data_IF_702776870136
#
_entry.id   IF_702776870136
#
_cell.length_a   1.000
_cell.length_b   1.000
_cell.length_c   1.000
_cell.angle_alpha   90.00
_cell.angle_beta   90.00
_cell.angle_gamma   90.00
#
_symmetry.space_group_name_H-M   'P 1'
#
loop_
_entity.id
_entity.type
_entity.pdbx_description
1 polymer ?
#
# COMPACT_ATOMS: atom_id res chain seq x y z
N UNK A 1 7.75 4.67 1.95
CA UNK A 1 8.99 4.72 1.15
C UNK A 1 9.80 5.46 1.59
N UNK A 2 9.81 6.97 2.08
CA UNK A 2 10.57 7.59 2.59
C UNK A 2 12.09 7.48 2.67
N UNK A 3 11.95 6.54 3.90
CA UNK A 3 13.01 5.76 4.58
C UNK A 3 13.62 4.78 3.84
N UNK A 4 13.34 4.50 2.66
CA UNK A 4 14.03 3.04 2.06
C UNK A 4 15.24 3.73 1.20
N UNK A 5 14.83 5.36 0.80
CA UNK A 5 16.27 5.53 -0.09
C UNK A 5 17.41 5.98 0.82
N UNK A 6 17.56 6.09 1.65
CA UNK A 6 18.71 6.47 3.30
C UNK A 6 19.16 5.39 3.96
N UNK A 7 18.66 3.67 3.28
CA UNK A 7 18.43 2.76 4.34
C UNK A 7 19.02 1.56 3.59
N UNK A 8 19.76 2.27 2.14
CA UNK A 8 20.54 1.10 1.57
C UNK A 8 21.62 1.42 2.13
N UNK A 9 22.66 -0.07 1.94
CA UNK A 9 23.79 -0.46 1.83
C UNK A 9 24.85 0.04 0.82
N UNK A 10 25.48 1.36 1.97
CA UNK A 10 26.43 2.18 0.77
C UNK A 10 27.40 1.40 0.59
N UNK A 11 28.03 0.67 0.90
CA UNK A 11 29.43 -0.16 0.01
C UNK A 11 28.91 -1.04 -0.91
N UNK A 12 27.53 -1.36 -1.34
CA UNK A 12 26.76 -1.75 -2.76
C UNK A 12 26.14 -1.43 -3.22
N UNK A 13 25.61 -0.59 -2.91
CA UNK A 13 24.43 0.41 -3.41
C UNK A 13 24.27 1.71 -3.49
N UNK A 14 24.62 2.94 -4.48
CA UNK A 14 25.04 4.15 -4.39
C UNK A 14 23.29 4.53 -5.11
N UNK A 15 22.63 5.22 -4.49
CA UNK A 15 21.20 6.21 -4.68
C UNK A 15 21.29 7.17 -5.15
N UNK A 16 20.72 7.49 -6.56
CA UNK A 16 20.27 8.73 -7.27
C UNK A 16 18.24 8.84 -7.27
N UNK A 17 18.46 9.81 -6.98
CA UNK A 17 16.98 10.49 -6.51
C UNK A 17 16.72 11.62 -7.97
N UNK A 18 15.73 10.88 -8.91
CA UNK A 18 15.49 12.51 -9.77
C UNK A 18 14.06 12.85 -9.50
N UNK A 19 13.85 13.75 -9.14
CA UNK A 19 12.56 14.62 -8.58
C UNK A 19 11.95 15.37 -10.00
N UNK A 20 11.00 14.69 -10.49
CA UNK A 20 9.90 15.45 -11.42
C UNK A 20 9.30 16.29 -11.26
N UNK A 21 9.14 17.05 -9.88
CA UNK A 21 8.45 17.61 -9.01
C UNK A 21 8.92 18.82 -8.63
N UNK A 22 8.55 19.71 -8.44
CA UNK A 22 9.86 21.13 -8.08
C UNK A 22 9.31 20.87 -6.39
N UNK A 23 10.56 21.35 -5.58
CA UNK A 23 10.56 21.31 -4.12
C UNK A 23 9.36 22.01 -3.62
N UNK A 24 8.57 21.10 -2.97
CA UNK A 24 7.51 21.88 -2.07
C UNK A 24 7.62 22.25 -0.87
N UNK A 25 9.02 22.51 -0.10
CA UNK A 25 8.93 22.72 1.02
C UNK A 25 9.07 21.28 2.42
N UNK A 26 7.99 20.06 1.55
CA UNK A 26 7.22 19.19 2.65
C UNK A 26 9.04 18.92 3.18
N UNK A 27 7.93 18.23 4.90
CA UNK A 27 9.10 17.91 5.50
C UNK A 27 9.66 16.10 4.74
N UNK A 28 8.84 15.70 3.74
CA UNK A 28 8.98 14.65 2.93
C UNK A 28 10.40 15.23 2.22
N UNK A 29 10.51 16.49 1.31
CA UNK A 29 11.02 16.55 0.47
C UNK A 29 12.34 16.82 0.84
N UNK A 30 12.21 17.36 2.23
CA UNK A 30 13.53 18.00 2.95
C UNK A 30 14.57 16.89 2.87
N UNK A 31 13.42 15.57 3.79
CA UNK A 31 14.33 14.27 4.10
C UNK A 31 14.85 13.53 3.20
N UNK A 32 14.06 13.50 2.72
CA UNK A 32 14.45 12.50 1.35
C UNK A 32 15.73 13.00 0.55
N UNK A 33 16.02 14.57 0.34
CA UNK A 33 17.13 15.76 0.01
C UNK A 33 18.14 15.30 1.02
N UNK A 34 18.44 14.77 1.87
CA UNK A 34 19.18 14.67 3.00
C UNK A 34 19.62 13.53 3.58
N UNK A 35 18.96 12.47 3.05
CA UNK A 35 19.17 10.77 3.26
C UNK A 35 20.11 10.56 2.28
N UNK A 36 19.60 10.73 1.26
CA UNK A 36 19.78 10.23 -0.55
C UNK A 36 21.20 10.46 -0.86
N UNK A 37 22.16 10.05 -1.46
CA UNK A 37 23.28 10.68 -1.86
C UNK A 37 23.47 11.61 -3.06
N UNK A 38 22.56 11.17 -3.83
CA UNK A 38 22.26 12.33 -5.07
C UNK A 38 20.90 12.60 -5.21
N UNK A 39 20.62 13.75 -4.86
CA UNK A 39 19.09 14.12 -4.77
C UNK A 39 19.29 15.38 -6.04
N UNK A 40 18.85 15.20 -7.40
CA UNK A 40 18.54 15.65 -8.57
C UNK A 40 17.59 16.42 -8.73
N UNK A 41 16.64 17.32 -8.68
CA UNK A 41 15.44 18.05 -9.16
C UNK A 41 15.41 18.38 -10.73
N UNK A 42 15.25 17.64 -11.32
CA UNK A 42 14.71 17.73 -12.77
C UNK A 42 13.40 17.98 -13.67
N UNK A 43 12.44 18.91 -12.53
CA UNK A 43 11.23 19.38 -12.79
C UNK A 43 10.90 21.04 -14.43
N UNK A 44 12.27 21.08 -14.37
CA UNK A 44 12.19 22.18 -15.10
C UNK A 44 13.30 21.78 -16.79
N UNK A 45 13.44 20.09 -16.56
CA UNK A 45 14.32 20.04 -18.07
C UNK A 45 12.90 19.20 -18.84
N UNK A 46 13.61 18.71 -20.05
CA UNK A 46 12.75 18.30 -20.84
C UNK A 46 13.01 16.72 -21.10
N UNK A 47 12.53 16.09 -21.07
CA UNK A 47 12.71 13.98 -21.07
C UNK A 47 14.18 13.97 -21.49
N UNK A 48 14.56 14.00 -22.93
CA UNK A 48 15.79 14.47 -23.46
C UNK A 48 16.86 14.45 -22.79
N UNK A 49 16.64 15.70 -22.00
CA UNK A 49 17.82 16.11 -21.26
C UNK A 49 17.70 15.41 -20.12
N UNK A 50 17.09 14.96 -19.02
CA UNK A 50 16.78 13.99 -17.89
C UNK A 50 17.26 12.51 -18.42
N UNK A 51 16.76 11.73 -19.36
CA UNK A 51 17.35 10.89 -20.14
C UNK A 51 19.10 10.53 -20.64
N UNK A 52 19.51 11.52 -20.81
CA UNK A 52 20.89 12.06 -21.11
C UNK A 52 21.74 12.05 -19.52
N UNK A 53 20.99 12.56 -18.83
CA UNK A 53 22.06 12.73 -17.17
C UNK A 53 21.85 11.40 -16.88
N UNK A 54 20.67 10.68 -16.87
CA UNK A 54 20.82 9.59 -16.08
C UNK A 54 21.22 8.46 -16.79
N UNK A 55 21.95 8.30 -18.27
CA UNK A 55 22.59 7.68 -19.13
C UNK A 55 24.29 8.32 -18.58
N UNK A 56 24.47 9.60 -18.41
CA UNK A 56 25.95 9.95 -18.46
C UNK A 56 26.04 9.81 -16.52
N UNK A 57 25.28 9.70 -15.72
CA UNK A 57 25.55 8.75 -14.11
C UNK A 57 25.31 7.68 -14.61
N UNK A 58 25.23 6.86 -15.62
CA UNK A 58 25.50 5.58 -15.83
C UNK A 58 24.76 4.40 -15.09
N UNK A 59 23.74 5.03 -14.61
CA UNK A 59 22.26 4.41 -13.63
C UNK A 59 22.44 2.92 -13.87
N UNK A 60 22.64 1.95 -13.27
CA UNK A 60 23.06 0.62 -13.75
C UNK A 60 20.97 0.12 -13.71
N UNK A 61 19.96 0.66 -12.34
CA UNK A 61 18.87 0.10 -12.59
C UNK A 61 18.09 1.56 -12.07
N UNK A 62 17.11 1.90 -13.17
CA UNK A 62 16.46 3.02 -12.99
C UNK A 62 14.78 2.43 -12.71
N UNK A 63 14.72 3.10 -11.76
CA UNK A 63 13.44 2.71 -11.02
C UNK A 63 11.69 3.81 -11.26
N UNK A 64 11.00 3.27 -12.62
CA UNK A 64 10.20 3.91 -12.18
C UNK A 64 8.78 4.07 -10.86
N UNK A 65 8.71 4.81 -10.31
CA UNK A 65 8.03 4.84 -9.52
C UNK A 65 6.44 5.70 -9.61
N UNK A 66 6.58 5.88 -10.73
CA UNK A 66 5.14 6.53 -11.14
C UNK A 66 3.90 5.76 -12.18
N UNK A 67 4.39 4.72 -13.04
CA UNK A 67 4.05 4.36 -13.88
C UNK A 67 2.79 5.26 -14.76
N UNK A 68 1.47 4.90 -14.50
CA UNK A 68 0.40 5.87 -15.33
C UNK A 68 -0.11 6.66 -14.45
N UNK A 69 0.36 7.47 -13.48
CA UNK A 69 -0.21 8.65 -12.60
C UNK A 69 0.09 10.14 -13.13
N UNK A 70 -0.15 10.84 -12.05
CA UNK A 70 -0.34 12.47 -12.28
C UNK A 70 1.17 12.63 -12.37
N UNK A 71 1.90 13.57 -13.10
CA UNK A 71 3.53 13.86 -13.11
C UNK A 71 4.45 12.87 -13.69
N UNK A 72 3.68 11.55 -14.38
CA UNK A 72 4.87 10.31 -14.66
C UNK A 72 5.57 11.53 -16.46
N UNK A 73 6.79 10.39 -16.23
CA UNK A 73 7.44 11.40 -17.88
C UNK A 73 7.83 9.82 -18.21
N UNK A 74 7.06 8.95 -18.69
CA UNK A 74 7.33 8.05 -19.03
C UNK A 74 8.44 7.60 -20.66
N UNK A 75 8.32 9.41 -21.02
CA UNK A 75 9.26 9.15 -22.11
C UNK A 75 10.55 8.92 -22.07
N UNK A 76 10.74 9.15 -20.63
CA UNK A 76 12.71 8.78 -20.47
C UNK A 76 13.16 7.54 -20.47
N UNK A 77 11.73 6.70 -19.72
CA UNK A 77 12.16 4.91 -19.46
C UNK A 77 11.74 4.74 -21.21
N UNK A 78 11.15 5.54 -22.13
CA UNK A 78 11.12 4.88 -23.23
C UNK A 78 12.31 5.35 -23.95
N UNK A 79 13.16 5.99 -23.66
CA UNK A 79 14.74 6.30 -24.71
C UNK A 79 15.77 5.92 -23.70
N UNK A 80 15.62 4.80 -22.77
CA UNK A 80 16.35 3.52 -22.49
C UNK A 80 17.81 3.66 -21.70
N UNK A 81 17.82 4.74 -20.87
CA UNK A 81 19.10 5.65 -20.42
C UNK A 81 19.94 4.60 -19.11
N UNK A 82 18.86 3.50 -18.96
CA UNK A 82 19.41 2.35 -18.08
C UNK A 82 19.26 0.92 -18.85
N UNK A 83 20.22 0.24 -18.47
CA UNK A 83 20.23 -1.11 -19.17
C UNK A 83 18.83 -1.72 -18.35
N UNK A 84 18.63 -1.33 -16.99
CA UNK A 84 17.73 -2.33 -16.21
C UNK A 84 16.51 -1.37 -15.63
N UNK A 85 15.16 -1.71 -16.17
CA UNK A 85 14.28 -0.54 -16.11
C UNK A 85 13.16 -1.38 -15.39
N UNK A 86 12.48 -1.05 -14.09
CA UNK A 86 11.86 -1.31 -13.50
C UNK A 86 10.23 -0.78 -13.08
N UNK A 87 8.93 -1.03 -13.18
CA UNK A 87 7.78 -0.47 -12.42
C UNK A 87 7.91 -0.73 -10.90
N UNK A 88 7.85 0.09 -10.02
CA UNK A 88 7.48 -0.37 -8.62
C UNK A 88 6.56 0.74 -7.91
N UNK A 89 5.28 0.58 -7.26
CA UNK A 89 4.58 0.64 -6.22
C UNK A 89 3.80 1.93 -6.74
N UNK A 90 4.26 3.04 -7.56
CA UNK A 90 3.21 4.07 -8.03
C UNK A 90 2.08 3.50 -8.73
N UNK A 91 2.37 2.74 -9.54
CA UNK A 91 0.89 2.20 -10.39
C UNK A 91 1.14 0.78 -9.68
N UNK A 92 -0.73 0.83 -9.26
CA UNK A 92 -0.68 -0.90 -8.87
C UNK A 92 -1.24 -1.61 -10.17
N UNK A 93 -0.53 -2.23 -11.10
CA UNK A 93 -0.64 -2.98 -12.89
C UNK A 93 0.31 -2.81 -13.27
N UNK A 94 0.63 -3.75 -14.99
CA UNK A 94 1.56 -3.32 -15.67
C UNK A 94 1.26 -1.71 -16.48
N UNK A 95 2.39 -1.42 -16.77
CA UNK A 95 3.10 -0.55 -17.67
C UNK A 95 2.55 -0.64 -19.07
N UNK A 96 2.59 -2.24 -19.65
CA UNK A 96 2.50 -2.56 -20.70
C UNK A 96 3.36 -2.12 -22.05
N UNK A 97 4.40 -1.51 -21.36
CA UNK A 97 5.30 -1.17 -22.08
C UNK A 97 6.64 -2.27 -22.68
N UNK A 98 7.13 -2.29 -23.51
CA UNK A 98 8.38 -3.34 -23.88
C UNK A 98 9.75 -2.29 -23.37
N UNK A 99 9.82 -1.17 -23.04
CA UNK A 99 10.67 -0.72 -21.95
C UNK A 99 10.83 -1.00 -20.99
N UNK A 100 10.05 -1.41 -20.14
CA UNK A 100 10.03 -1.63 -18.74
C UNK A 100 10.44 -3.13 -18.57
N UNK A 101 11.56 -3.51 -17.84
CA UNK A 101 11.70 -4.89 -17.85
C UNK A 101 11.18 -5.70 -16.51
N UNK A 102 11.01 -5.26 -15.20
CA UNK A 102 10.46 -6.24 -14.20
C UNK A 102 9.32 -5.26 -13.52
N UNK A 103 8.75 -5.66 -12.94
CA UNK A 103 7.71 -5.50 -12.24
C UNK A 103 7.40 -6.31 -10.91
N UNK A 104 7.54 -5.56 -9.50
CA UNK A 104 7.37 -6.48 -8.39
C UNK A 104 6.12 -6.40 -7.74
N UNK A 105 5.60 -7.87 -7.83
CA UNK A 105 4.37 -8.22 -7.75
C UNK A 105 4.68 -9.70 -7.31
N UNK A 106 2.99 -10.00 -6.69
CA UNK A 106 2.80 -11.61 -6.14
C UNK A 106 1.24 -11.95 -6.48
N UNK A 107 1.10 -12.88 -6.81
CA UNK A 107 1.76 -14.38 -7.09
C UNK A 107 1.83 -14.80 -8.50
N UNK A 108 3.27 -15.68 -9.31
CA UNK A 108 3.27 -15.60 -10.23
C UNK A 108 1.91 -16.92 -11.14
N UNK A 109 1.18 -17.05 -11.14
CA UNK A 109 0.00 -17.21 -10.96
C UNK A 109 -0.87 -16.40 -12.26
N UNK A 110 -0.62 -15.13 -11.98
CA UNK A 110 -1.32 -14.15 -13.13
C UNK A 110 0.08 -13.49 -13.90
N UNK A 111 1.38 -14.38 -14.20
CA UNK A 111 1.89 -13.55 -14.89
C UNK A 111 1.55 -13.45 -16.15
N UNK A 112 0.44 -13.84 -16.96
CA UNK A 112 0.12 -13.73 -17.70
C UNK A 112 -0.61 -12.48 -18.29
N UNK A 113 -0.76 -11.52 -16.99
CA UNK A 113 -1.79 -10.13 -16.99
C UNK A 113 -0.33 -9.29 -17.16
N UNK A 114 1.29 -9.45 -17.04
CA UNK A 114 1.85 -8.44 -17.15
C UNK A 114 2.92 -8.67 -18.59
N UNK A 115 3.23 -7.71 -18.75
CA UNK A 115 4.46 -7.28 -19.50
C UNK A 115 5.36 -7.19 -19.13
N UNK A 116 5.94 -7.19 -17.90
CA UNK A 116 6.83 -7.11 -17.28
C UNK A 116 7.33 -8.64 -16.54
N UNK A 117 8.56 -9.10 -16.76
CA UNK A 117 9.09 -10.08 -15.61
C UNK A 117 8.84 -10.01 -14.20
N UNK A 118 8.08 -10.28 -13.60
CA UNK A 118 7.45 -10.51 -12.11
C UNK A 118 8.66 -10.92 -11.07
N UNK A 119 8.82 -9.99 -10.49
CA UNK A 119 9.86 -10.23 -9.00
C UNK A 119 9.03 -10.20 -7.85
N UNK A 120 9.03 -11.59 -7.22
CA UNK A 120 8.56 -11.43 -6.25
C UNK A 120 9.43 -11.42 -5.03
N UNK A 121 9.12 -10.74 -4.15
CA UNK A 121 9.63 -10.19 -2.92
C UNK A 121 9.00 -11.07 -1.79
N UNK A 122 9.81 -11.63 -1.13
CA UNK A 122 9.43 -12.08 0.48
C UNK A 122 7.77 -10.92 1.04
N UNK A 123 7.17 -11.77 1.17
CA UNK A 123 6.01 -11.09 2.47
C UNK A 123 5.29 -10.11 1.82
N UNK A 124 5.62 -9.19 1.42
CA UNK A 124 4.84 -8.03 0.16
C UNK A 124 5.98 -7.34 -0.52
N UNK A 125 5.43 -7.02 -1.33
CA UNK A 125 5.95 -5.64 -2.47
C UNK A 125 5.67 -4.39 -1.70
N UNK A 126 4.78 -4.30 -1.04
CA UNK A 126 4.35 -2.70 -0.52
C UNK A 126 4.90 -2.23 0.84
N UNK A 127 6.18 -1.33 0.45
CA UNK A 127 6.87 -0.72 1.31
C UNK A 127 6.23 0.29 2.49
N UNK A 128 6.26 0.92 3.34
CA UNK A 128 6.17 1.70 4.51
C UNK A 128 7.70 1.93 5.43
N UNK A 129 7.09 3.30 6.30
CA UNK A 129 8.04 3.38 6.92
C UNK A 129 7.32 4.22 8.61
N UNK A 130 6.10 3.36 8.68
CA UNK A 130 5.50 3.60 9.81
C UNK A 130 6.49 3.49 10.86
N UNK A 131 7.39 2.76 11.36
CA UNK A 131 7.87 2.30 12.63
C UNK A 131 8.74 3.28 13.06
N UNK A 132 9.49 3.84 11.53
CA UNK A 132 10.21 5.16 11.71
C UNK A 132 9.87 6.80 11.93
N UNK A 133 7.98 6.95 11.35
CA UNK A 133 8.14 7.93 11.27
C UNK A 133 6.52 8.05 12.08
N UNK A 134 6.01 7.15 12.69
CA UNK A 134 4.55 7.55 12.72
C UNK A 134 4.39 6.36 14.01
N UNK A 135 5.65 6.56 14.80
CA UNK A 135 5.64 5.55 15.91
C UNK A 135 4.81 6.25 17.11
N UNK A 136 4.58 7.58 17.21
CA UNK A 136 4.23 8.36 18.00
C UNK A 136 3.06 8.32 17.97
N UNK A 137 2.06 8.02 17.03
CA UNK A 137 0.58 7.71 16.94
C UNK A 137 0.09 6.46 17.68
N UNK A 138 1.22 5.89 18.24
CA UNK A 138 0.90 4.99 19.34
C UNK A 138 1.15 5.23 20.61
N UNK A 139 1.19 6.59 20.82
CA UNK A 139 0.96 7.03 22.11
C UNK A 139 -0.28 6.80 23.11
N UNK A 140 -0.35 5.96 23.81
CA UNK A 140 -1.26 5.68 24.97
C UNK A 140 -1.79 6.94 25.77
N UNK A 141 -0.92 8.05 25.53
CA UNK A 141 -1.59 9.33 26.33
C UNK A 141 -2.42 10.29 25.34
N UNK A 142 -2.31 10.17 23.91
CA UNK A 142 -2.41 10.61 22.80
C UNK A 142 -3.67 10.32 22.13
N UNK A 143 -4.07 9.00 22.79
CA UNK A 143 -5.69 8.71 22.19
C UNK A 143 -6.88 9.20 21.64
N UNK A 144 -7.10 9.33 20.25
CA UNK A 144 -8.48 10.05 20.69
C UNK A 144 -9.42 9.23 20.67
N UNK A 145 -10.99 9.84 20.90
CA UNK A 145 -12.15 9.81 21.67
C UNK A 145 -13.16 9.50 20.49
N UNK A 146 -14.09 8.63 20.54
CA UNK A 146 -14.75 8.59 19.75
C UNK A 146 -15.97 9.58 19.70
N UNK A 147 -16.34 10.02 20.34
CA UNK A 147 -17.27 11.60 20.47
C UNK A 147 -16.47 12.99 19.90
N UNK A 148 -15.03 13.00 19.80
CA UNK A 148 -14.43 13.52 19.11
C UNK A 148 -14.63 13.96 17.70
N UNK A 149 -15.13 12.86 16.80
CA UNK A 149 -15.78 12.45 15.79
C UNK A 149 -16.92 11.93 15.33
N UNK A 150 -17.89 12.38 16.28
CA UNK A 150 -19.26 12.40 16.00
C UNK A 150 -19.43 10.81 16.30
N UNK A 151 -18.74 9.84 16.35
CA UNK A 151 -19.02 8.30 16.62
C UNK A 151 -19.76 8.13 18.20
N UNK A 152 -20.50 7.15 18.36
CA UNK A 152 -21.29 6.55 18.92
C UNK A 152 -20.40 5.59 19.50
N UNK A 153 -20.31 5.57 21.53
CA UNK A 153 -19.52 4.75 22.65
C UNK A 153 -20.28 3.35 22.44
N UNK A 154 -21.11 2.83 22.19
CA UNK A 154 -21.82 1.91 22.48
C UNK A 154 -22.01 1.20 20.83
N UNK A 155 -21.99 1.80 19.99
CA UNK A 155 -21.72 0.41 19.11
C UNK A 155 -20.60 -0.43 18.39
N UNK A 156 -20.98 -0.79 17.59
CA UNK A 156 -19.71 -1.67 16.64
C UNK A 156 -19.75 -0.64 15.43
N UNK A 157 -18.64 -0.36 14.83
CA UNK A 157 -17.86 0.80 14.38
C UNK A 157 -17.16 0.38 13.10
N UNK A 158 -17.72 -0.35 12.00
CA UNK A 158 -17.27 -0.78 10.51
C UNK A 158 -16.37 0.75 10.21
N UNK A 159 -15.58 0.59 9.88
CA UNK A 159 -14.62 1.84 8.64
C UNK A 159 -14.12 1.27 6.88
N UNK A 160 -14.44 2.42 6.53
CA UNK A 160 -13.77 2.30 5.05
C UNK A 160 -12.93 3.74 4.93
N UNK A 161 -12.21 4.42 4.69
CA UNK A 161 -11.36 5.44 4.59
C UNK A 161 -10.81 5.41 3.26
N UNK A 162 -11.52 4.69 1.90
CA UNK A 162 -10.97 4.73 1.21
C UNK A 162 -11.73 6.20 0.09
N UNK A 163 -10.92 6.20 -0.37
CA UNK A 163 -12.02 7.29 -1.68
C UNK A 163 -13.54 6.88 -2.55
N UNK A 164 -14.23 7.18 -2.59
CA UNK A 164 -15.40 6.66 -2.54
C UNK A 164 -15.42 6.44 -4.12
N UNK A 165 -14.57 6.50 -5.42
CA UNK A 165 -14.78 5.95 -6.35
C UNK A 165 -13.83 4.00 -6.10
N UNK A 166 -13.60 3.74 -4.82
CA UNK A 166 -13.01 2.72 -5.21
C UNK A 166 -13.91 1.45 -4.36
N UNK A 167 -15.57 1.82 -4.19
CA UNK A 167 -16.30 1.39 -4.17
C UNK A 167 -17.24 0.76 -5.22
N UNK A 168 -17.84 0.02 -5.49
CA UNK A 168 -19.17 0.04 -6.50
C UNK A 168 -20.59 -0.63 -5.99
N UNK A 169 -21.75 -0.70 -6.10
CA UNK A 169 -22.88 -1.26 -5.89
C UNK A 169 -22.45 -2.23 -5.36
N UNK A 170 -22.13 -3.35 -5.84
CA UNK A 170 -21.71 -5.01 -5.08
C UNK A 170 -21.59 -5.17 -4.05
N UNK A 171 -20.13 -4.15 -3.84
CA UNK A 171 -19.33 -4.24 -1.92
C UNK A 171 -20.00 -3.21 -1.31
N UNK A 172 -20.96 -2.62 -1.69
CA UNK A 172 -22.04 -1.33 -1.12
C UNK A 172 -23.49 -1.78 -0.63
N UNK A 173 -23.62 -2.67 -1.09
CA UNK A 173 -25.04 -3.58 -1.07
C UNK A 173 -24.52 -4.64 0.40
N UNK A 174 -23.46 -5.17 0.16
CA UNK A 174 -22.79 -5.93 1.20
C UNK A 174 -22.63 -5.29 2.40
N UNK A 175 -21.92 -4.52 2.46
CA UNK A 175 -22.48 -3.57 4.15
C UNK A 175 -23.35 -3.01 4.39
N UNK A 176 -24.10 -2.75 3.33
CA UNK A 176 -25.87 -2.84 3.98
C UNK A 176 -26.58 -3.67 4.31
N UNK A 177 -26.23 -5.13 4.29
CA UNK A 177 -26.29 -6.63 4.57
C UNK A 177 -25.57 -6.23 5.58
N UNK A 178 -24.59 -6.17 6.12
CA UNK A 178 -23.81 -6.47 6.85
C UNK A 178 -24.40 -5.48 8.05
N UNK A 179 -24.74 -4.27 8.07
CA UNK A 179 -25.37 -3.31 8.97
C UNK A 179 -27.04 -3.54 9.17
N UNK A 180 -27.80 -4.45 8.66
CA UNK A 180 -28.69 -4.90 9.02
C UNK A 180 -28.60 -5.79 10.00
N UNK A 181 -27.56 -6.73 9.72
CA UNK A 181 -27.38 -7.97 10.36
C UNK A 181 -26.30 -8.20 12.11
N UNK A 182 -25.78 -6.74 11.95
CA UNK A 182 -25.82 -5.84 13.11
C UNK A 182 -26.31 -4.61 13.19
N UNK A 183 -27.50 -5.09 13.72
CA UNK A 183 -28.18 -3.34 14.06
C UNK A 183 -27.84 -2.13 15.05
N UNK A 184 -26.77 -2.84 15.91
CA UNK A 184 -26.11 -2.16 16.58
C UNK A 184 -24.40 -1.92 16.40
N UNK A 185 -24.28 -1.48 15.27
CA UNK A 185 -23.17 -0.76 14.34
C UNK A 185 -23.90 0.18 13.78
N UNK A 186 -22.61 0.67 13.10
CA UNK A 186 -22.29 1.80 12.03
C UNK A 186 -21.16 1.73 10.92
N UNK A 187 -21.12 2.52 10.21
CA UNK A 187 -20.13 2.41 8.99
C UNK A 187 -19.81 3.96 9.08
N UNK A 188 -18.40 3.98 9.24
CA UNK A 188 -17.62 5.52 9.19
C UNK A 188 -16.95 5.21 8.02
N UNK A 189 -17.55 6.40 7.05
CA UNK A 189 -16.73 6.28 5.46
C UNK A 189 -16.45 7.95 5.38
N UNK A 190 -14.77 8.04 4.72
CA UNK A 190 -14.20 9.03 3.97
C UNK A 190 -15.40 10.26 3.17
N UNK A 191 -15.34 11.17 3.46
CA UNK A 191 -16.17 11.98 2.72
C UNK A 191 -15.11 12.56 1.22
N UNK A 192 -15.15 11.85 0.66
CA UNK A 192 -13.59 11.94 -0.45
C UNK A 192 -14.44 11.54 -2.20
N UNK A 193 -15.18 12.18 -2.61
CA UNK A 193 -15.68 13.52 -2.86
C UNK A 193 -16.44 13.59 -1.96
N UNK A 194 -16.94 14.98 -1.36
CA UNK A 194 -17.87 15.63 -0.74
C UNK A 194 -19.59 15.50 -0.95
N UNK A 195 -19.50 15.62 -2.42
CA UNK A 195 -20.66 15.32 -3.16
C UNK A 195 -21.32 13.39 -3.20
N UNK A 196 -20.65 12.67 -2.83
CA UNK A 196 -20.95 11.54 -2.72
C UNK A 196 -21.34 11.40 -1.15
N UNK A 197 -21.85 11.95 -0.22
CA UNK A 197 -21.92 11.52 1.11
C UNK A 197 -23.74 11.59 0.73
N UNK A 198 -24.57 12.27 0.11
CA UNK A 198 -25.72 12.32 -0.15
C UNK A 198 -26.34 11.34 -0.63
N UNK A 199 -25.58 10.74 -1.49
CA UNK A 199 -25.85 9.56 -2.81
C UNK A 199 -25.96 8.50 -2.28
N UNK A 200 -24.51 8.18 -1.41
CA UNK A 200 -24.67 6.78 -0.62
C UNK A 200 -25.37 6.65 0.81
N UNK A 201 -25.95 7.66 1.62
CA UNK A 201 -27.07 7.83 2.59
C UNK A 201 -28.11 7.44 1.66
N UNK A 202 -28.83 7.55 0.72
CA UNK A 202 -30.11 7.69 0.09
C UNK A 202 -29.59 6.26 -0.50
N UNK A 203 -28.65 5.98 -1.12
CA UNK A 203 -28.64 4.29 -1.51
C UNK A 203 -28.80 3.49 -0.51
N UNK A 204 -27.93 3.74 0.51
CA UNK A 204 -28.53 2.37 2.15
C UNK A 204 -29.66 3.18 2.71
N UNK A 205 -30.51 4.11 2.67
CA UNK A 205 -31.90 4.19 2.92
C UNK A 205 -32.44 2.88 2.22
N UNK A 206 -32.66 3.23 1.05
CA UNK A 206 -33.32 2.66 -0.02
C UNK A 206 -32.88 1.14 0.34
N UNK A 207 -31.39 0.82 1.01
CA UNK A 207 -31.74 -1.04 1.27
C UNK A 207 -31.92 -1.50 3.35
N UNK A 208 -32.70 -0.08 3.48
CA UNK A 208 -33.52 -0.75 5.03
C UNK A 208 -32.41 -0.34 6.13
N UNK A 209 -30.98 0.55 5.90
CA UNK A 209 -30.23 0.86 6.66
C UNK A 209 -30.50 2.20 7.61
N UNK A 210 -30.22 2.27 8.68
CA UNK A 210 -31.06 3.42 9.11
C UNK A 210 -29.95 4.68 8.95
N UNK A 211 -30.32 5.79 8.68
CA UNK A 211 -29.38 7.41 8.57
C UNK A 211 -28.27 7.24 9.72
N UNK A 212 -28.91 6.78 10.78
CA UNK A 212 -27.80 6.84 12.12
C UNK A 212 -26.72 5.95 11.88
N UNK A 213 -26.57 4.95 11.49
CA UNK A 213 -25.98 3.47 10.54
C UNK A 213 -24.59 4.02 9.74
N UNK A 214 -24.88 5.13 9.13
CA UNK A 214 -23.82 5.74 8.15
C UNK A 214 -23.12 7.15 8.95
N UNK A 215 -22.32 7.08 8.89
CA UNK A 215 -21.39 8.05 9.42
C UNK A 215 -19.77 8.39 8.57
N UNK A 216 -20.09 9.79 8.50
CA UNK A 216 -18.81 10.21 7.35
C UNK A 216 -17.54 11.44 8.44
N UNK A 217 -17.00 11.08 7.90
CA UNK A 217 -15.36 11.75 8.38
C UNK A 217 -14.49 12.65 7.12
N UNK A 218 -14.50 14.14 7.42
CA UNK A 218 -13.08 14.55 6.39
C UNK A 218 -11.94 14.23 6.78
N UNK A 219 -10.96 14.57 5.10
CA UNK A 219 -9.92 14.21 5.01
C UNK A 219 -8.86 14.73 6.14
N UNK A 220 -7.90 13.95 6.79
CA UNK A 220 -7.37 14.17 8.03
C UNK A 220 -5.93 14.36 7.67
N UNK A 221 -4.87 15.06 8.26
CA UNK A 221 -3.58 15.10 7.87
C UNK A 221 -3.04 13.59 8.66
N UNK A 222 -2.32 12.96 8.33
CA UNK A 222 -1.96 11.62 8.53
C UNK A 222 -1.55 11.15 9.56
N UNK A 223 -1.10 11.71 10.57
CA UNK A 223 -1.11 11.66 11.98
C UNK A 223 -2.33 10.90 12.52
N UNK A 224 -3.59 12.05 12.22
CA UNK A 224 -4.63 12.03 12.84
C UNK A 224 -5.13 10.56 12.12
N UNK A 225 -4.89 10.50 11.05
CA UNK A 225 -5.54 9.62 10.14
C UNK A 225 -5.54 8.14 10.54
N UNK A 226 -4.34 8.18 11.18
CA UNK A 226 -3.88 7.25 11.79
C UNK A 226 -3.99 6.64 12.91
N UNK A 227 -4.34 7.59 13.72
CA UNK A 227 -4.79 7.79 15.79
C UNK A 227 -6.25 7.26 15.65
N UNK A 228 -7.04 8.49 14.79
CA UNK A 228 -8.37 8.25 14.50
C UNK A 228 -8.64 6.56 14.09
N UNK A 229 -8.01 6.11 13.59
CA UNK A 229 -8.20 4.23 12.84
C UNK A 229 -8.19 3.15 13.61
N UNK A 230 -7.74 3.92 15.10
CA UNK A 230 -8.07 3.07 16.07
C UNK A 230 -9.04 2.64 16.51
N UNK A 231 -10.55 4.10 16.70
CA UNK A 231 -11.59 4.05 17.17
C UNK A 231 -12.43 3.25 16.45
N UNK A 232 -12.25 2.29 15.57
CA UNK A 232 -13.05 1.69 14.47
C UNK A 232 -12.98 0.25 15.18
N UNK A 233 -13.76 -0.54 14.73
CA UNK A 233 -13.69 -2.07 15.73
C UNK A 233 -13.36 -3.18 14.12
N UNK A 234 -13.59 -2.81 12.85
CA UNK A 234 -13.59 -3.78 11.77
C UNK A 234 -13.48 -2.89 10.62
N UNK A 235 -12.21 -2.64 9.57
CA UNK A 235 -12.27 -2.21 8.35
C UNK A 235 -13.05 -2.97 7.51
N UNK A 236 -13.50 -2.29 6.68
CA UNK A 236 -14.54 -3.64 5.35
C UNK A 236 -13.45 -2.73 3.98
N UNK A 237 -12.49 -3.53 3.53
CA UNK A 237 -12.10 -3.15 2.43
C UNK A 237 -12.99 -3.11 1.25
N UNK A 238 -12.36 -2.56 0.11
CA UNK A 238 -12.94 -2.47 -1.15
C UNK A 238 -12.43 -3.82 -2.15
N UNK A 239 -12.96 -4.36 -2.97
CA UNK A 239 -12.58 -5.59 -3.75
C UNK A 239 -11.80 -5.22 -4.86
N UNK A 240 -12.25 -4.27 -5.69
CA UNK A 240 -12.56 -3.85 -7.02
C UNK A 240 -11.26 -2.91 -7.14
N UNK A 241 -10.89 -2.59 -5.94
CA UNK A 241 -9.59 -1.29 -5.38
C UNK A 241 -9.30 -1.34 -4.13
N UNK A 242 -8.18 -2.02 -3.37
CA UNK A 242 -8.10 -2.20 -2.07
C UNK A 242 -7.80 -0.74 -1.42
N UNK A 243 -8.06 -0.86 -0.49
CA UNK A 243 -6.93 -0.52 0.35
C UNK A 243 -5.25 -0.40 0.36
N UNK A 244 -4.97 0.37 -0.50
CA UNK A 244 -3.07 0.13 -0.42
C UNK A 244 -2.73 1.44 0.85
N UNK A 245 -2.21 2.52 0.40
CA UNK A 245 -1.80 3.13 1.62
C UNK A 245 -2.41 3.18 3.24
N UNK A 246 -3.97 3.25 2.53
CA UNK A 246 -5.04 3.44 3.90
C UNK A 246 -5.12 2.01 4.40
N UNK A 247 -4.72 1.39 3.86
CA UNK A 247 -4.18 -0.38 4.62
C UNK A 247 -3.26 -0.51 5.17
N UNK A 248 -2.09 0.03 5.18
CA UNK A 248 -1.40 0.42 6.03
C UNK A 248 -1.62 1.01 7.31
N UNK A 249 -1.79 1.97 7.03
CA UNK A 249 -2.62 3.16 7.79
C UNK A 249 -3.37 2.05 9.00
N UNK A 250 -4.14 1.70 8.85
CA UNK A 250 -5.27 0.69 9.62
C UNK A 250 -4.76 -0.18 10.40
N UNK A 251 -3.98 -1.04 9.53
CA UNK A 251 -3.12 -2.31 10.15
C UNK A 251 -2.08 -1.67 11.17
N UNK A 252 -1.39 -0.47 10.96
CA UNK A 252 -0.26 0.41 11.93
C UNK A 252 -1.10 1.01 13.03
N UNK A 253 -2.59 1.26 12.65
CA UNK A 253 -3.75 1.84 14.05
C UNK A 253 -3.92 0.43 14.80
N UNK A 254 -3.50 -1.19 14.24
CA UNK A 254 -4.11 -2.57 15.11
C UNK A 254 -5.94 -2.49 14.44
N UNK A 255 -6.25 -1.89 13.61
CA UNK A 255 -7.17 -2.71 13.17
C UNK A 255 -7.47 -3.21 11.66
N UNK A 256 -7.55 -4.96 13.04
CA UNK A 256 -8.19 -5.64 11.92
C UNK A 256 -8.89 -5.41 10.55
N UNK A 257 -8.85 -5.82 9.41
CA UNK A 257 -9.55 -5.39 8.46
C UNK A 257 -10.33 -7.16 7.64
N UNK A 258 -10.91 -7.18 7.00
CA UNK A 258 -11.73 -8.29 5.86
C UNK A 258 -11.88 -7.48 4.46
N UNK A 259 -10.86 -8.08 3.23
CA UNK A 259 -10.85 -7.90 2.32
C UNK A 259 -10.53 -9.11 1.54
N UNK A 260 -11.37 -9.36 -0.18
CA UNK A 260 -11.73 -10.05 -0.86
C UNK A 260 -10.43 -9.98 -2.40
N UNK A 261 -9.67 -10.37 -2.29
CA UNK A 261 -8.62 -10.77 -2.93
C UNK A 261 -9.05 -11.22 -4.74
N UNK A 262 -8.92 -10.39 -5.63
CA UNK A 262 -9.36 -10.82 -7.11
C UNK A 262 -8.33 -11.65 -7.63
N UNK A 263 -8.35 -11.08 -9.20
CA UNK A 263 -6.98 -10.97 -9.88
C UNK A 263 -5.97 -10.21 -10.36
N UNK A 264 -6.47 -9.05 -10.46
CA UNK A 264 -5.48 -7.74 -10.86
C UNK A 264 -5.16 -7.27 -9.45
N UNK A 265 -3.66 -6.74 -9.91
CA UNK A 265 -2.87 -6.15 -8.74
C UNK A 265 -3.34 -5.46 -7.87
N UNK A 266 -4.20 -4.20 -8.32
CA UNK A 266 -5.09 -3.16 -7.23
C UNK A 266 -5.97 -3.93 -6.34
N UNK A 267 -6.45 -5.29 -6.62
CA UNK A 267 -7.57 -5.84 -5.81
C UNK A 267 -7.09 -6.77 -5.06
N UNK A 268 -5.69 -6.96 -4.48
CA UNK A 268 -4.76 -8.27 -4.14
C UNK A 268 -3.94 -7.54 -3.08
N UNK A 269 -3.68 -6.01 -2.80
CA UNK A 269 -2.97 -5.15 -1.95
C UNK A 269 -2.88 -5.50 -0.81
N UNK A 270 -4.35 -5.64 -0.38
CA UNK A 270 -4.54 -5.94 1.02
C UNK A 270 -4.19 -6.63 1.63
N UNK A 271 -5.19 -7.82 0.88
CA UNK A 271 -4.24 -9.32 1.11
C UNK A 271 -2.73 -10.05 1.15
N UNK A 272 -2.36 -9.15 0.65
CA UNK A 272 -0.92 -8.96 0.62
C UNK A 272 -0.28 -8.12 2.21
N UNK A 273 -1.07 -7.13 2.52
CA UNK A 273 -0.81 -6.68 3.84
C UNK A 273 -0.73 -7.42 4.95
N UNK A 274 -2.49 -7.70 5.06
CA UNK A 274 -2.82 -9.26 6.05
C UNK A 274 -1.73 -9.83 5.84
N UNK A 275 -1.34 -10.97 4.99
CA UNK A 275 -0.50 -11.53 5.15
C UNK A 275 0.48 -11.61 5.78
N UNK A 276 1.32 -9.98 5.26
CA UNK A 276 2.68 -9.83 6.02
C UNK A 276 2.55 -9.38 7.33
N UNK A 277 1.75 -9.12 7.91
CA UNK A 277 1.16 -8.91 8.90
C UNK A 277 1.98 -10.70 10.36
N UNK A 278 1.29 -11.49 9.62
CA UNK A 278 2.31 -12.79 10.14
C UNK A 278 0.91 -13.95 10.28
N UNK A 279 -0.46 -12.63 10.65
CA UNK A 279 -1.88 -13.16 11.78
C UNK A 279 -2.76 -12.69 10.45
N UNK A 280 -2.68 -12.27 9.30
CA UNK A 280 -3.80 -11.79 8.24
C UNK A 280 -4.56 -13.35 7.89
N UNK A 281 -4.80 -14.27 8.04
CA UNK A 281 -5.50 -15.45 7.63
C UNK A 281 -6.91 -15.21 7.64
N UNK A 282 -6.94 -14.76 9.05
CA UNK A 282 -8.71 -14.66 9.44
C UNK A 282 -9.00 -12.81 9.15
N UNK A 283 -8.36 -12.39 7.90
CA UNK A 283 -8.68 -11.20 7.48
C UNK A 283 -9.15 -11.19 5.96
N UNK A 284 -8.74 -12.30 5.17
CA UNK A 284 -9.00 -13.02 3.72
C UNK A 284 -10.11 -13.97 3.37
N UNK A 285 -10.81 -13.64 2.54
CA UNK A 285 -11.88 -14.88 1.99
C UNK A 285 -11.99 -14.50 0.80
N UNK A 286 -12.46 -15.58 0.53
CA UNK A 286 -12.92 -16.21 -1.32
C UNK A 286 -13.71 -15.61 -1.92
N UNK A 287 -14.98 -14.90 -1.51
CA UNK A 287 -16.20 -14.44 -1.99
C UNK A 287 -16.68 -13.41 -1.01
N UNK A 288 -17.73 -13.13 -1.93
CA UNK A 288 -18.96 -11.74 -1.44
C UNK A 288 -19.75 -12.04 -0.19
N UNK A 289 -19.78 -13.70 0.09
CA UNK A 289 -20.84 -14.30 0.68
C UNK A 289 -19.79 -14.35 2.01
N UNK A 290 -18.63 -15.00 1.55
CA UNK A 290 -18.08 -15.29 2.97
C UNK A 290 -17.35 -13.96 3.53
N UNK A 291 -17.13 -12.97 2.93
CA UNK A 291 -17.00 -11.16 3.19
C UNK A 291 -17.80 -10.99 4.19
N UNK A 292 -18.85 -11.18 3.65
CA UNK A 292 -20.18 -11.02 4.70
C UNK A 292 -20.43 -11.49 6.13
N UNK A 293 -20.20 -12.93 5.77
CA UNK A 293 -20.33 -13.84 6.37
C UNK A 293 -18.79 -13.72 8.18
N UNK A 294 -17.69 -12.93 6.90
CA UNK A 294 -16.91 -12.81 8.33
C UNK A 294 -16.44 -11.59 8.90
N UNK A 295 -17.44 -10.30 8.29
CA UNK A 295 -17.69 -9.20 9.04
C UNK A 295 -18.50 -9.52 9.84
N UNK A 296 -19.98 -9.79 9.73
CA UNK A 296 -20.96 -10.41 11.29
C UNK A 296 -20.41 -10.71 11.96
N UNK A 297 -19.77 -12.63 11.80
CA UNK A 297 -19.15 -13.24 12.68
C UNK A 297 -18.10 -12.05 13.76
N UNK A 298 -17.29 -11.42 13.00
CA UNK A 298 -16.50 -10.34 13.69
C UNK A 298 -17.28 -9.64 14.60
N UNK A 299 -18.13 -9.15 14.51
CA UNK A 299 -19.01 -8.03 14.80
C UNK A 299 -19.82 -8.87 15.91
N UNK A 300 -20.18 -10.01 15.85
CA UNK A 300 -20.67 -10.59 17.08
C UNK A 300 -20.28 -11.27 17.84
N UNK A 301 -18.83 -11.37 17.62
CA UNK A 301 -18.23 -12.07 18.33
C UNK A 301 -16.93 -11.53 18.88
N UNK A 302 -17.21 -10.71 20.03
CA UNK A 302 -15.74 -9.44 20.52
C UNK A 302 -14.81 -10.38 21.29
N UNK A 303 -14.76 -11.85 21.48
CA UNK A 303 -13.18 -12.29 22.29
C UNK A 303 -12.86 -12.63 20.91
N UNK A 304 -13.30 -13.38 19.88
CA UNK A 304 -12.60 -13.65 18.69
C UNK A 304 -12.17 -12.33 18.11
N UNK A 305 -13.09 -11.25 17.57
CA UNK A 305 -12.25 -9.86 17.22
C UNK A 305 -11.60 -9.20 17.93
N UNK A 306 -11.05 -9.36 19.47
CA UNK A 306 -10.12 -8.86 20.51
C UNK A 306 -8.95 -10.18 20.16
N UNK A 307 -9.03 -11.26 20.09
CA UNK A 307 -7.78 -11.87 19.92
C UNK A 307 -7.05 -11.53 18.77
N UNK A 308 -7.60 -11.53 17.33
CA UNK A 308 -7.48 -10.84 16.45
C UNK A 308 -6.68 -9.17 17.13
N UNK A 309 -7.00 -8.42 16.96
CA UNK A 309 -6.67 -7.32 17.31
C UNK A 309 -5.28 -7.47 18.02
N UNK A 310 -5.00 -8.00 18.95
CA UNK A 310 -4.08 -8.40 20.16
C UNK A 310 -3.31 -8.58 19.48
N UNK A 311 -3.25 -9.84 18.74
CA UNK A 311 -2.37 -10.59 18.05
C UNK A 311 -1.53 -9.57 17.07
N UNK A 312 -2.47 -8.69 15.94
CA UNK A 312 -2.25 -7.67 14.99
C UNK A 312 -1.03 -6.19 16.40
N UNK A 313 -1.60 -5.88 17.54
CA UNK A 313 -0.99 -5.24 18.23
C UNK A 313 0.46 -5.74 18.69
N UNK A 314 0.25 -6.80 18.88
CA UNK A 314 1.41 -7.84 19.45
C UNK A 314 2.64 -7.69 18.32
N UNK A 315 2.69 -8.09 17.45
CA UNK A 315 3.39 -8.62 15.77
C UNK A 315 3.71 -7.31 15.43
N UNK A 316 2.66 -6.19 15.26
CA UNK A 316 2.98 -4.88 14.42
C UNK A 316 4.93 -4.59 14.77
N UNK A 317 5.73 -4.75 15.63
CA UNK A 317 6.46 -4.61 15.72
C UNK A 317 7.87 -5.04 15.07
N UNK A 318 7.59 -6.52 15.03
CA UNK A 318 8.53 -7.41 14.18
C UNK A 318 7.58 -7.86 13.16
N UNK A 319 6.55 -7.58 12.75
CA UNK A 319 6.23 -8.77 11.46
C UNK A 319 6.56 -7.94 10.44
N UNK A 320 6.94 -8.76 9.47
CA UNK A 320 7.64 -8.11 8.06
C UNK A 320 7.46 -7.08 7.67
N UNK A 321 5.85 -6.99 7.48
CA UNK A 321 5.24 -5.56 7.03
C UNK A 321 5.75 -4.01 7.43
N UNK A 322 6.14 -4.20 8.85
CA UNK A 322 6.76 -2.90 9.38
C UNK A 322 8.53 -2.81 9.68
N UNK A 323 8.80 -3.84 8.90
CA UNK A 323 10.20 -4.00 8.90
C UNK A 323 10.65 -3.27 7.59
N UNK A 324 11.00 -2.31 7.94
CA UNK A 324 11.75 -1.17 6.60
C UNK A 324 12.78 -2.23 5.99
N UNK A 325 13.89 -2.27 7.16
CA UNK A 325 15.13 -2.13 7.09
C UNK A 325 14.88 -3.96 6.33
N UNK A 326 14.71 -5.27 6.63
CA UNK A 326 14.61 -6.75 6.21
C UNK A 326 13.84 -6.01 4.67
N UNK A 327 12.94 -5.39 4.44
CA UNK A 327 12.11 -5.09 3.33
C UNK A 327 12.97 -4.43 1.97
N UNK A 328 14.56 -3.46 2.65
CA UNK A 328 15.62 -2.88 1.70
C UNK A 328 16.39 -3.82 1.28
N UNK A 329 16.68 -4.55 2.29
CA UNK A 329 17.51 -5.80 2.08
C UNK A 329 16.72 -7.04 1.07
N UNK A 330 15.39 -7.08 0.78
CA UNK A 330 15.35 -8.24 0.11
C UNK A 330 15.14 -7.10 -1.31
N UNK A 331 15.23 -5.84 -1.51
CA UNK A 331 15.11 -5.31 -2.16
C UNK A 331 16.82 -5.07 -3.33
N UNK A 332 17.17 -4.81 -2.67
CA UNK A 332 18.68 -5.25 -2.76
C UNK A 332 19.28 -6.25 -3.23
N UNK A 333 18.81 -7.80 -2.80
CA UNK A 333 18.64 -9.17 -3.39
C UNK A 333 18.43 -9.17 -5.18
N UNK A 334 17.39 -8.28 -4.74
CA UNK A 334 16.19 -7.99 -6.34
C UNK A 334 17.34 -7.65 -7.24
N UNK A 335 17.64 -6.77 -6.98
CA UNK A 335 18.52 -5.47 -7.75
C UNK A 335 19.67 -6.45 -8.61
N UNK A 336 20.67 -6.82 -7.03
CA UNK A 336 22.03 -7.86 -7.50
C UNK A 336 21.88 -9.25 -8.38
N UNK A 337 20.37 -9.81 -8.24
CA UNK A 337 19.52 -10.47 -9.30
C UNK A 337 19.64 -10.05 -10.50
N UNK A 338 18.96 -9.05 -11.01
CA UNK A 338 18.92 -8.28 -12.19
C UNK A 338 20.22 -7.87 -12.58
N UNK A 339 21.35 -7.01 -12.02
CA UNK A 339 22.22 -6.81 -12.19
C UNK A 339 23.08 -8.15 -12.98
N UNK A 340 23.24 -9.46 -12.18
CA UNK A 340 24.06 -10.62 -12.26
C UNK A 340 23.10 -11.16 -13.82
N UNK A 341 22.19 -10.99 -13.98
CA UNK A 341 21.43 -11.44 -14.93
C UNK A 341 21.91 -11.24 -15.91
N UNK A 342 21.96 -9.32 -16.37
CA UNK A 342 22.40 -8.31 -17.33
C UNK A 342 23.75 -9.02 -17.42
N UNK A 343 24.57 -9.00 -16.69
CA UNK A 343 26.00 -9.02 -16.69
C UNK A 343 25.98 -10.30 -16.96
N UNK A 344 25.61 -11.42 -17.40
CA UNK A 344 26.33 -13.08 -17.76
C UNK A 344 25.00 -12.34 -18.72
N UNK A 345 24.59 -11.70 -19.86
CA UNK A 345 24.05 -11.75 -21.16
C UNK A 345 22.73 -12.35 -21.18
N UNK A 346 21.92 -12.72 -20.06
CA UNK A 346 20.78 -13.38 -19.58
C UNK A 346 19.72 -11.94 -20.12
N UNK A 347 18.59 -12.64 -20.59
CA UNK A 347 17.46 -12.00 -21.02
C UNK A 347 16.68 -11.71 -19.41
N UNK A 348 15.92 -10.28 -19.45
CA UNK A 348 14.68 -10.39 -18.41
C UNK A 348 13.89 -11.78 -18.33
N UNK A 349 14.24 -12.41 -16.79
CA UNK A 349 13.25 -13.61 -16.27
C UNK A 349 12.78 -13.35 -15.13
N UNK A 350 11.28 -13.73 -15.08
CA UNK A 350 10.72 -13.95 -14.02
C UNK A 350 11.48 -14.62 -12.65
N UNK A 351 11.52 -14.37 -11.38
CA UNK A 351 12.35 -15.13 -10.23
C UNK A 351 11.83 -14.52 -8.97
N UNK A 352 11.73 -15.50 -8.04
CA UNK A 352 11.32 -14.94 -6.49
C UNK A 352 12.53 -14.72 -5.87
N UNK A 353 12.81 -13.76 -4.79
CA UNK A 353 13.75 -13.37 -3.88
C UNK A 353 13.70 -14.74 -2.94
N UNK A 354 14.39 -14.99 -2.42
CA UNK A 354 14.63 -15.49 -1.22
C UNK A 354 15.33 -14.82 0.09
N UNK A 355 15.13 -15.33 1.26
CA UNK A 355 15.88 -14.66 2.39
C UNK A 355 17.45 -15.25 3.01
N UNK A 356 18.08 -15.28 1.43
CA UNK A 356 19.47 -15.60 1.65
C UNK A 356 20.07 -14.82 0.93
N UNK A 357 21.33 -14.50 0.92
CA UNK A 357 22.63 -13.91 0.74
C UNK A 357 23.18 -14.86 -0.48
N UNK A 358 23.05 -16.15 -0.32
CA UNK A 358 24.26 -16.73 -1.22
C UNK A 358 22.91 -17.48 -2.69
N UNK A 359 22.10 -16.62 -3.26
CA UNK A 359 21.59 -16.78 -4.41
C UNK A 359 21.54 -14.95 -5.17
N UNK A 360 22.48 -14.40 -4.37
CA UNK A 360 22.57 -12.90 -4.77
C UNK A 360 23.56 -12.36 -4.14
N UNK A 361 24.51 -12.85 -4.71
CA UNK A 361 26.33 -12.04 -4.72
C UNK A 361 26.34 -10.75 -4.75
N UNK A 362 26.99 -9.61 -4.25
CA UNK A 362 27.46 -8.10 -4.51
C UNK A 362 28.30 -8.43 -5.46
N UNK A 363 29.71 -9.44 -5.58
CA UNK A 363 29.91 -9.66 -6.26
C UNK A 363 30.18 -10.36 -7.92
N UNK A 364 29.60 -9.60 -9.10
CA UNK A 364 29.81 -9.54 -10.14
C UNK A 364 29.55 -8.90 -11.43
#
# INVERSE_FOLDING_TARGET
MGSVFGMHDRENVEVFCYALSANDGSEWRVRIQSEVEHFIEVSSMSSDMIARMINEDKIQILVNLNGYTKGARNEIFAMQPAPIQISYMGFPGTTGADYIHYLFVSPSRFSHIYSEKIVHLPHCYFVNDYKQKNCDVLDPNCQPKRSSYGLPEDKFIFACFNQLYKMDPDIFNTWCNILKRVPNSALWLLRFPAAGESILRNYAAQRGVQPEQIIFTDVAIKGEHIRRSALADLFLDTPLCNAHTTGTDVLWAGLPMVTLPLEKMATRVAGSLCLATGVGEDMIVNSLKEYEERAVSLALNRPKLQDLTNKLKAARMTCPLFDTQRWVRNLERAYFKMWNLYCSGQHPKPFKVTENDSDFPFDR
#
